data_IF_302538164189
#
_entry.id   IF_302538164189
#
_cell.length_a   1.000
_cell.length_b   1.000
_cell.length_c   1.000
_cell.angle_alpha   90.00
_cell.angle_beta   90.00
_cell.angle_gamma   90.00
#
_symmetry.space_group_name_H-M   'P 1'
#
loop_
_entity.id
_entity.type
_entity.pdbx_description
1 polymer ?
#
# COMPACT_ATOMS: atom_id res chain seq x y z
N UNK A 1 -0.06 18.72 -10.64
CA UNK A 1 0.61 17.63 -11.58
C UNK A 1 1.99 18.05 -11.68
N UNK A 2 2.66 18.53 -12.79
CA UNK A 2 3.88 18.62 -13.16
C UNK A 2 4.96 19.08 -11.63
N UNK A 3 4.28 20.21 -10.74
CA UNK A 3 5.19 20.29 -9.95
C UNK A 3 5.73 19.26 -8.91
N UNK A 4 4.72 18.01 -8.97
CA UNK A 4 4.85 16.66 -8.15
C UNK A 4 6.08 15.91 -9.43
N UNK A 5 5.42 15.73 -10.43
CA UNK A 5 6.30 14.99 -10.73
C UNK A 5 7.80 15.65 -11.00
N UNK A 6 7.88 16.97 -10.92
CA UNK A 6 9.84 17.47 -11.00
C UNK A 6 10.41 17.79 -10.00
N UNK A 7 9.41 17.34 -8.45
CA UNK A 7 9.32 17.24 -7.34
C UNK A 7 10.54 15.54 -7.34
N UNK A 8 9.31 14.62 -7.73
CA UNK A 8 10.06 13.19 -7.65
C UNK A 8 11.33 12.84 -8.39
N UNK A 9 11.79 13.59 -9.65
CA UNK A 9 12.62 13.46 -10.87
C UNK A 9 14.04 13.83 -10.00
N UNK A 10 13.34 15.18 -9.07
CA UNK A 10 14.79 15.68 -8.32
C UNK A 10 15.16 14.81 -7.40
N UNK A 11 14.63 13.92 -6.96
CA UNK A 11 15.08 13.20 -6.10
C UNK A 11 15.30 11.75 -6.56
N UNK A 12 15.59 11.47 -8.14
CA UNK A 12 15.86 10.52 -9.42
C UNK A 12 15.43 8.91 -9.36
N UNK A 13 13.95 9.92 -9.10
CA UNK A 13 12.71 8.88 -9.60
C UNK A 13 12.19 9.13 -10.88
N UNK A 14 12.02 7.95 -11.45
CA UNK A 14 11.77 7.76 -12.80
C UNK A 14 10.14 8.51 -12.70
N UNK A 15 9.74 9.10 -13.63
CA UNK A 15 7.99 9.64 -13.74
C UNK A 15 7.98 8.97 -15.29
N UNK A 16 6.62 8.69 -14.75
CA UNK A 16 5.54 8.40 -15.96
C UNK A 16 4.63 8.91 -16.42
N UNK A 17 4.05 10.02 -15.57
CA UNK A 17 2.91 10.48 -15.50
C UNK A 17 1.80 10.90 -16.35
N UNK A 18 0.37 10.54 -16.54
CA UNK A 18 -0.62 10.42 -17.49
C UNK A 18 -1.02 12.00 -17.34
N UNK A 19 -0.81 13.12 -18.22
CA UNK A 19 -1.00 14.24 -17.82
C UNK A 19 -2.76 14.67 -18.59
N UNK A 20 -3.59 15.49 -17.33
CA UNK A 20 -4.55 15.58 -18.30
C UNK A 20 -5.01 16.78 -18.73
N UNK A 21 -5.62 16.79 -19.97
CA UNK A 21 -5.70 18.38 -20.27
C UNK A 21 -6.55 19.50 -19.82
N UNK A 22 -6.99 19.00 -18.83
CA UNK A 22 -7.92 19.61 -17.57
C UNK A 22 -8.12 19.07 -16.20
N UNK A 23 -7.90 20.23 -15.47
CA UNK A 23 -8.10 19.82 -13.74
C UNK A 23 -6.91 19.96 -13.12
N UNK A 24 -7.09 19.93 -11.80
CA UNK A 24 -6.17 19.98 -10.60
C UNK A 24 -5.77 18.81 -10.20
N UNK A 25 -4.50 17.95 -10.08
CA UNK A 25 -4.08 17.22 -8.67
C UNK A 25 -4.87 17.51 -7.76
N UNK A 26 -5.33 16.23 -7.13
CA UNK A 26 -6.78 16.44 -6.04
C UNK A 26 -5.48 17.29 -5.04
N UNK A 27 -5.99 17.62 -3.66
CA UNK A 27 -5.14 17.75 -2.52
C UNK A 27 -6.29 17.41 -1.48
N UNK A 28 -6.00 16.56 -0.36
CA UNK A 28 -6.40 16.08 0.56
C UNK A 28 -5.65 16.99 1.75
N UNK A 29 -6.56 17.61 2.52
CA UNK A 29 -6.03 18.46 3.92
C UNK A 29 -6.77 18.00 5.19
N UNK A 30 -5.63 17.56 6.11
CA UNK A 30 -6.34 17.05 7.47
C UNK A 30 -5.99 18.04 8.56
N UNK A 31 -7.10 18.37 8.93
CA UNK A 31 -6.85 19.43 10.03
C UNK A 31 -6.67 18.23 11.39
N UNK A 32 -5.75 18.71 12.26
CA UNK A 32 -5.77 18.57 13.56
C UNK A 32 -6.20 19.75 14.61
N UNK A 33 -7.01 19.77 14.98
CA UNK A 33 -7.46 21.14 16.29
C UNK A 33 -8.60 19.76 16.67
N UNK A 34 -8.19 19.33 17.94
CA UNK A 34 -8.63 18.75 19.14
C UNK A 34 -9.71 16.97 17.99
N UNK A 35 -10.18 17.31 17.50
CA UNK A 35 -10.63 16.32 16.40
C UNK A 35 -10.05 16.25 15.11
N UNK A 36 -9.34 15.37 14.72
CA UNK A 36 -9.07 15.24 12.91
C UNK A 36 -10.03 15.43 11.87
N UNK A 37 -9.89 16.54 11.53
CA UNK A 37 -11.12 16.32 9.96
C UNK A 37 -10.42 16.08 9.00
N UNK A 38 -10.96 15.89 8.04
CA UNK A 38 -10.20 15.41 6.68
C UNK A 38 -11.13 16.26 5.61
N UNK A 39 -10.59 17.07 4.82
CA UNK A 39 -10.96 18.05 3.58
C UNK A 39 -10.62 16.66 1.95
N UNK A 40 -11.21 15.86 1.94
CA UNK A 40 -11.09 15.01 0.75
C UNK A 40 -11.51 15.74 -0.47
N UNK A 41 -10.71 15.88 -1.61
CA UNK A 41 -10.73 16.72 -3.12
C UNK A 41 -11.14 15.52 -3.58
N UNK A 42 -11.97 16.17 -5.14
CA UNK A 42 -12.75 14.80 -5.83
C UNK A 42 -12.00 14.75 -6.64
N UNK A 43 -10.70 15.52 -7.44
CA UNK A 43 -9.81 15.34 -7.80
C UNK A 43 -10.41 15.33 -9.10
N UNK A 44 -9.46 15.62 -10.63
CA UNK A 44 -9.91 16.07 -11.92
C UNK A 44 -10.80 14.76 -12.40
N UNK A 45 -11.51 14.96 -13.57
CA UNK A 45 -12.21 13.96 -14.56
C UNK A 45 -11.66 13.49 -14.91
N UNK A 46 -11.23 11.90 -15.13
CA UNK A 46 -10.36 11.07 -16.00
C UNK A 46 -10.90 10.54 -17.44
N UNK A 47 -10.64 11.35 -18.25
CA UNK A 47 -11.02 10.41 -19.93
C UNK A 47 -10.64 9.30 -20.07
N UNK A 48 -11.71 8.35 -20.63
CA UNK A 48 -11.73 7.55 -21.55
C UNK A 48 -9.78 7.10 -22.51
N UNK A 49 -9.44 8.16 -23.23
CA UNK A 49 -7.97 8.58 -23.28
C UNK A 49 -6.92 8.16 -22.46
N UNK A 50 -7.45 8.57 -21.49
CA UNK A 50 -6.21 8.42 -19.86
C UNK A 50 -5.87 7.31 -19.75
N UNK A 51 -7.17 6.70 -19.60
CA UNK A 51 -7.10 5.06 -18.62
C UNK A 51 -6.64 4.08 -20.42
N UNK A 52 -6.99 4.58 -21.52
CA UNK A 52 -6.05 3.67 -22.29
C UNK A 52 -4.62 3.63 -22.52
N UNK A 53 -4.26 5.28 -22.12
CA UNK A 53 -2.42 5.38 -21.59
C UNK A 53 -2.07 4.64 -20.82
N UNK A 54 -2.85 4.31 -19.57
CA UNK A 54 -2.15 3.82 -18.50
C UNK A 54 -2.46 2.18 -18.35
N UNK A 55 -3.35 1.86 -20.06
CA UNK A 55 -3.32 0.33 -19.83
C UNK A 55 -2.55 -0.55 -20.71
N UNK A 56 -1.82 0.51 -21.75
CA UNK A 56 -0.67 1.08 -22.80
C UNK A 56 0.52 0.78 -21.87
N UNK A 57 0.66 1.07 -21.23
CA UNK A 57 1.98 1.35 -19.69
C UNK A 57 1.61 -0.09 -19.26
N UNK A 58 0.67 -0.58 -18.74
CA UNK A 58 0.61 -1.86 -17.48
C UNK A 58 0.56 -3.29 -18.98
N UNK A 59 0.43 -2.85 -20.22
CA UNK A 59 0.86 -4.18 -21.28
C UNK A 59 1.85 -4.09 -21.95
N UNK A 60 2.87 -3.34 -21.52
CA UNK A 60 4.61 -3.01 -21.16
C UNK A 60 5.39 -4.13 -20.15
N UNK A 61 4.47 -3.90 -19.12
CA UNK A 61 5.27 -4.85 -17.39
C UNK A 61 5.59 -6.17 -18.78
N UNK A 62 5.97 -6.99 -17.69
CA UNK A 62 6.81 -7.78 -18.01
C UNK A 62 7.03 -8.73 -16.81
N UNK A 63 7.51 -10.28 -16.58
CA UNK A 63 7.80 -10.93 -15.56
C UNK A 63 9.14 -10.63 -14.77
N UNK A 64 8.38 -10.54 -13.19
CA UNK A 64 9.70 -10.11 -12.17
C UNK A 64 9.32 -8.99 -11.94
N UNK A 65 8.49 -7.79 -12.72
CA UNK A 65 8.00 -6.30 -12.49
C UNK A 65 7.22 -6.76 -11.17
N UNK A 66 7.09 -5.33 -10.49
CA UNK A 66 6.18 -4.98 -9.48
C UNK A 66 4.82 -3.58 -9.47
N UNK A 67 3.85 -3.99 -9.86
CA UNK A 67 2.96 -3.20 -9.80
C UNK A 67 2.12 -2.57 -8.35
N UNK A 68 2.48 -1.77 -7.77
CA UNK A 68 2.00 -1.34 -6.82
C UNK A 68 0.30 -0.34 -7.06
N UNK A 69 -0.68 -1.11 -6.48
CA UNK A 69 -2.14 -0.11 -6.45
C UNK A 69 -2.29 0.10 -5.06
N UNK A 70 -2.40 1.88 -5.03
CA UNK A 70 -2.45 2.24 -3.73
C UNK A 70 -3.60 3.13 -3.67
N UNK A 71 -3.94 3.63 -2.77
CA UNK A 71 -5.08 4.77 -2.57
C UNK A 71 -6.31 4.28 -2.85
N UNK A 72 -7.64 5.79 -3.17
CA UNK A 72 -8.94 5.14 -3.39
C UNK A 72 -9.04 5.47 -4.77
N UNK A 73 -9.96 4.72 -5.54
CA UNK A 73 -10.19 5.15 -7.20
C UNK A 73 -11.13 6.60 -7.17
N UNK A 74 -10.57 7.17 -7.87
CA UNK A 74 -11.43 8.50 -8.22
C UNK A 74 -12.90 8.60 -8.87
N UNK A 75 -13.86 8.96 -8.70
CA UNK A 75 -15.50 9.11 -8.35
C UNK A 75 -15.78 9.30 -9.62
N UNK A 76 -14.69 9.66 -10.89
CA UNK A 76 -14.60 9.52 -12.69
C UNK A 76 -14.85 8.61 -13.12
N UNK A 77 -13.94 6.94 -12.34
CA UNK A 77 -14.24 6.55 -12.72
C UNK A 77 -14.81 4.91 -12.07
N UNK A 78 -14.98 4.06 -12.85
CA UNK A 78 -15.35 2.89 -12.09
C UNK A 78 -15.28 1.94 -10.84
N UNK A 79 -15.86 1.61 -10.09
CA UNK A 79 -15.26 0.91 -8.97
C UNK A 79 -14.39 -0.13 -9.16
N UNK A 80 -14.95 -1.04 -10.03
CA UNK A 80 -13.82 -2.43 -10.93
C UNK A 80 -12.94 -1.73 -11.16
N UNK A 81 -12.07 -0.50 -11.21
CA UNK A 81 -11.08 -0.22 -11.84
C UNK A 81 -9.85 -0.97 -11.39
N UNK A 82 -9.43 -1.38 -10.28
CA UNK A 82 -8.26 -2.08 -10.12
C UNK A 82 -9.13 -3.57 -10.30
N UNK A 83 -10.03 -4.06 -10.24
CA UNK A 83 -10.02 -5.71 -11.38
C UNK A 83 -9.46 -5.57 -12.20
N UNK A 84 -9.94 -4.35 -13.47
CA UNK A 84 -9.87 -4.50 -15.18
C UNK A 84 -8.66 -4.20 -14.98
N UNK A 85 -7.83 -3.79 -14.35
CA UNK A 85 -5.98 -3.52 -14.54
C UNK A 85 -5.74 -4.84 -13.69
N UNK A 86 -5.92 -5.76 -12.75
CA UNK A 86 -5.13 -6.93 -12.17
C UNK A 86 -5.87 -7.79 -13.42
N UNK A 87 -6.71 -7.68 -14.33
CA UNK A 87 -7.19 -9.34 -15.32
C UNK A 87 -6.16 -9.24 -16.43
N UNK A 88 -5.75 -7.10 -16.40
CA UNK A 88 -4.46 -7.08 -17.80
C UNK A 88 -3.63 -8.02 -17.50
N UNK A 89 -3.16 -8.28 -16.40
CA UNK A 89 -1.55 -8.76 -16.33
C UNK A 89 -1.72 -9.80 -15.84
N UNK A 90 -3.17 -10.86 -15.84
CA UNK A 90 -2.71 -12.39 -15.28
C UNK A 90 -1.93 -12.94 -16.74
N UNK A 91 -1.19 -13.87 -16.20
CA UNK A 91 -0.48 -14.94 -17.08
C UNK A 91 1.01 -14.34 -17.85
N UNK A 92 0.92 -12.56 -16.97
CA UNK A 92 2.38 -11.80 -17.58
C UNK A 92 3.50 -11.88 -16.37
N UNK A 93 3.56 -12.75 -15.08
CA UNK A 93 4.50 -12.69 -14.17
C UNK A 93 4.51 -11.57 -13.61
N UNK A 94 3.60 -10.49 -13.68
CA UNK A 94 4.03 -9.36 -12.84
C UNK A 94 3.35 -9.47 -11.29
N UNK A 95 4.35 -9.16 -10.60
CA UNK A 95 3.53 -9.09 -9.30
C UNK A 95 2.92 -7.98 -8.23
N UNK A 96 1.31 -8.30 -8.39
CA UNK A 96 0.58 -6.92 -7.47
C UNK A 96 0.42 -7.20 -6.09
N UNK A 97 1.03 -5.65 -5.69
CA UNK A 97 0.62 -5.36 -4.54
C UNK A 97 -0.44 -4.65 -4.48
N UNK A 98 -1.56 -4.69 -3.74
CA UNK A 98 -2.71 -3.89 -3.38
C UNK A 98 -2.92 -3.49 -2.20
N UNK A 99 -2.91 -2.04 -2.01
CA UNK A 99 -3.10 -1.45 -0.31
C UNK A 99 -4.52 -0.55 -0.91
N UNK A 100 -5.62 -1.02 -0.63
CA UNK A 100 -7.32 -0.97 -0.64
C UNK A 100 -7.93 -1.43 0.35
N UNK A 101 -9.06 -0.50 0.85
CA UNK A 101 -9.51 -0.85 1.49
C UNK A 101 -10.93 -1.48 1.18
N UNK A 102 -11.43 -2.33 2.46
CA UNK A 102 -13.67 -3.05 2.18
C UNK A 102 -13.32 -3.66 0.87
N UNK A 103 -14.31 -3.71 0.08
CA UNK A 103 -14.82 -4.23 -0.89
C UNK A 103 -13.42 -3.74 -2.30
N UNK A 104 -13.11 -2.98 -2.42
CA UNK A 104 -11.90 -2.70 -3.55
C UNK A 104 -11.39 -3.71 -2.95
N UNK A 105 -10.38 -4.24 -2.03
CA UNK A 105 -9.39 -4.98 -1.62
C UNK A 105 -9.80 -6.69 -1.65
N UNK A 106 -11.29 -6.87 -0.90
CA UNK A 106 -11.67 -7.84 -1.32
C UNK A 106 -12.28 -8.72 -2.81
N UNK A 107 -12.50 -7.80 -3.71
CA UNK A 107 -12.45 -7.56 -5.01
C UNK A 107 -11.66 -8.02 -6.10
N UNK A 108 -10.54 -7.52 -5.74
CA UNK A 108 -9.19 -8.24 -6.31
C UNK A 108 -8.48 -9.24 -6.03
N UNK A 109 -8.45 -10.05 -4.72
CA UNK A 109 -8.33 -11.24 -4.71
C UNK A 109 -8.39 -12.44 -5.69
N UNK A 110 -9.29 -12.35 -5.86
CA UNK A 110 -9.70 -13.20 -7.10
C UNK A 110 -7.96 -13.62 -8.11
N UNK A 111 -7.94 -12.48 -8.35
CA UNK A 111 -6.57 -12.13 -9.08
C UNK A 111 -5.27 -12.57 -8.65
N UNK A 112 -5.02 -12.80 -7.39
CA UNK A 112 -3.99 -13.60 -6.85
C UNK A 112 -2.75 -12.71 -6.34
N UNK A 113 -3.14 -11.74 -5.87
CA UNK A 113 -2.19 -10.48 -5.43
C UNK A 113 -1.12 -10.81 -4.95
N UNK A 114 0.01 -10.63 -4.87
CA UNK A 114 1.34 -11.12 -4.32
C UNK A 114 1.06 -10.33 -3.03
N UNK A 115 0.67 -9.28 -2.59
CA UNK A 115 1.07 -9.04 -1.72
C UNK A 115 -0.42 -7.64 -1.25
N UNK A 116 -1.30 -8.24 -0.25
CA UNK A 116 -2.00 -7.05 0.24
C UNK A 116 -2.01 -6.47 1.58
N UNK A 117 -2.42 -5.55 1.99
CA UNK A 117 -2.17 -4.73 3.51
C UNK A 117 -2.96 -4.03 3.55
N UNK A 118 -4.05 -4.48 4.74
CA UNK A 118 -5.28 -4.27 5.40
C UNK A 118 -4.28 -3.97 6.71
N UNK A 119 -5.20 -2.68 7.61
CA UNK A 119 -4.54 -2.92 9.01
C UNK A 119 -5.44 -3.84 10.35
N UNK A 120 -5.55 -3.81 10.75
CA UNK A 120 -6.24 -4.49 11.70
C UNK A 120 -7.82 -4.38 11.94
N UNK A 121 -7.89 -3.19 11.64
CA UNK A 121 -9.34 -2.60 11.80
C UNK A 121 -10.00 -2.71 10.33
N UNK A 122 -9.37 -2.37 9.41
CA UNK A 122 -10.21 -2.69 7.94
C UNK A 122 -10.14 -4.45 7.81
N UNK A 123 -9.25 -5.49 8.19
CA UNK A 123 -9.15 -6.77 8.47
C UNK A 123 -10.17 -6.89 8.92
N UNK A 124 -10.53 -6.46 10.11
CA UNK A 124 -11.97 -7.11 11.03
C UNK A 124 -13.19 -6.41 10.28
N UNK A 125 -13.56 -5.48 9.56
CA UNK A 125 -14.49 -5.05 9.08
C UNK A 125 -14.45 -6.39 7.55
N UNK A 126 -13.61 -6.16 6.81
CA UNK A 126 -13.87 -7.48 5.92
C UNK A 126 -14.34 -9.48 6.71
N UNK A 127 -13.46 -9.45 7.72
CA UNK A 127 -14.32 -10.48 8.47
C UNK A 127 -15.62 -10.57 9.54
N UNK A 128 -15.92 -9.24 9.45
CA UNK A 128 -17.11 -8.72 10.24
C UNK A 128 -17.05 -8.99 11.98
N UNK A 129 -16.02 -8.89 12.47
CA UNK A 129 -15.89 -8.84 13.73
C UNK A 129 -14.64 -7.90 14.08
N UNK A 130 -14.67 -7.66 15.47
CA UNK A 130 -12.99 -7.05 16.04
C UNK A 130 -11.80 -8.31 15.86
N UNK A 131 -10.71 -7.78 16.07
CA UNK A 131 -9.70 -8.22 16.03
C UNK A 131 -8.76 -8.06 17.42
N UNK A 132 -8.62 -8.72 18.27
CA UNK A 132 -7.86 -8.70 19.53
C UNK A 132 -6.83 -9.49 19.94
N UNK A 133 -6.24 -10.32 18.87
CA UNK A 133 -5.41 -11.18 19.36
C UNK A 133 -4.32 -11.62 18.57
N UNK A 134 -3.41 -12.03 18.05
CA UNK A 134 -2.86 -12.32 17.10
C UNK A 134 -2.83 -13.34 16.22
N UNK A 135 -3.57 -14.41 16.96
CA UNK A 135 -4.31 -16.03 16.21
C UNK A 135 -5.62 -15.30 16.04
N UNK A 136 -6.09 -14.46 16.07
CA UNK A 136 -7.49 -13.63 15.21
C UNK A 136 -7.29 -13.06 14.18
N UNK A 137 -5.98 -12.09 13.85
CA UNK A 137 -5.54 -11.48 13.60
C UNK A 137 -5.17 -12.44 12.02
N UNK A 138 -4.03 -13.80 12.18
CA UNK A 138 -4.24 -14.75 11.52
C UNK A 138 -5.14 -15.38 10.75
N UNK A 139 -5.87 -15.82 11.57
CA UNK A 139 -7.44 -16.51 11.42
C UNK A 139 -7.98 -16.22 9.82
N UNK A 140 -7.84 -14.09 10.11
CA UNK A 140 -8.69 -13.29 9.69
C UNK A 140 -7.70 -12.94 7.91
N UNK A 141 -6.65 -12.97 8.37
CA UNK A 141 -5.61 -13.08 6.86
C UNK A 141 -5.82 -13.98 6.19
N UNK A 142 -5.82 -15.37 6.75
CA UNK A 142 -6.32 -16.75 6.21
C UNK A 142 -7.71 -16.67 5.52
N UNK A 143 -8.41 -16.19 5.72
CA UNK A 143 -9.02 -15.66 4.64
C UNK A 143 -9.12 -14.92 3.51
N UNK A 144 -8.31 -14.02 3.40
CA UNK A 144 -7.85 -13.48 2.65
C UNK A 144 -7.40 -14.57 1.12
N UNK A 145 -5.98 -15.03 2.32
CA UNK A 145 -5.20 -15.57 1.56
C UNK A 145 -6.49 -17.12 0.58
N UNK A 146 -7.50 -18.03 1.31
CA UNK A 146 -8.35 -18.31 0.85
C UNK A 146 -9.57 -18.03 -0.52
N UNK A 147 -9.47 -16.43 -0.25
CA UNK A 147 -10.02 -15.66 -1.70
C UNK A 147 -8.58 -15.81 -2.53
N UNK A 148 -7.78 -15.46 -2.61
CA UNK A 148 -6.00 -15.63 -3.46
C UNK A 148 -5.03 -14.66 -3.08
N UNK A 149 -5.21 -14.26 -2.35
CA UNK A 149 -4.02 -13.05 -1.55
C UNK A 149 -2.71 -14.35 -1.03
N UNK A 150 -1.54 -14.24 -1.99
CA UNK A 150 -0.54 -14.70 -1.72
C UNK A 150 -0.11 -14.12 -0.44
N UNK A 151 0.35 -13.18 -0.21
CA UNK A 151 0.63 -12.25 1.30
C UNK A 151 -0.34 -11.19 2.16
N UNK A 152 -0.27 -11.42 3.07
CA UNK A 152 -1.06 -10.73 3.85
C UNK A 152 -0.51 -10.41 5.32
N UNK A 153 -0.26 -8.38 4.96
CA UNK A 153 0.80 -7.81 5.75
C UNK A 153 -0.68 -6.95 6.65
N UNK A 154 -0.79 -7.36 7.91
CA UNK A 154 -1.41 -6.43 8.67
C UNK A 154 -0.82 -5.43 9.46
N UNK A 155 -0.75 -4.59 8.71
CA UNK A 155 -0.15 -3.29 9.91
C UNK A 155 -1.48 -3.27 11.45
N UNK A 156 -0.66 -2.88 12.68
CA UNK A 156 -1.50 -2.73 13.92
C UNK A 156 -0.79 -1.76 14.96
N UNK A 157 -0.36 -0.70 14.03
CA UNK A 157 -0.09 1.14 14.38
C UNK A 157 1.34 0.66 15.97
N UNK A 158 0.96 1.18 16.68
CA UNK A 158 1.91 1.00 17.73
C UNK A 158 2.31 -0.65 18.52
N UNK A 159 1.46 -1.42 17.82
CA UNK A 159 1.62 -3.09 18.22
C UNK A 159 2.23 -3.80 17.13
N UNK A 160 2.51 -2.77 16.21
CA UNK A 160 3.81 -3.20 15.01
C UNK A 160 3.32 -4.00 13.73
N UNK A 161 3.18 -5.25 13.04
CA UNK A 161 2.90 -5.87 11.99
C UNK A 161 2.87 -7.14 11.92
N UNK A 162 1.99 -7.98 11.36
CA UNK A 162 2.19 -9.28 11.57
C UNK A 162 1.86 -9.81 9.93
N UNK A 163 2.43 -10.66 9.46
CA UNK A 163 2.40 -11.29 7.83
C UNK A 163 2.32 -12.79 7.74
N UNK A 164 1.17 -13.01 7.32
CA UNK A 164 1.11 -14.47 6.66
C UNK A 164 1.19 -14.42 5.07
N UNK A 165 2.31 -15.28 5.40
CA UNK A 165 3.04 -15.15 4.14
C UNK A 165 2.18 -16.43 2.47
N UNK A 166 2.75 -16.46 1.81
CA UNK A 166 2.35 -17.52 1.07
C UNK A 166 2.65 -18.88 1.28
N UNK A 167 3.13 -19.42 1.81
CA UNK A 167 3.77 -20.35 2.38
C UNK A 167 2.81 -21.10 3.86
N UNK A 168 1.78 -19.97 4.20
CA UNK A 168 1.26 -20.57 5.22
C UNK A 168 2.07 -19.84 6.65
N UNK A 169 2.77 -19.79 6.62
CA UNK A 169 4.10 -19.04 8.03
C UNK A 169 3.52 -17.71 8.64
N UNK A 170 4.03 -17.36 9.67
CA UNK A 170 3.23 -16.21 10.75
C UNK A 170 4.87 -15.54 10.79
N UNK A 171 4.69 -14.21 10.33
CA UNK A 171 5.95 -13.49 10.92
C UNK A 171 5.19 -12.52 12.32
N UNK A 172 5.78 -12.03 13.23
CA UNK A 172 5.36 -10.71 13.94
C UNK A 172 6.50 -10.05 14.19
N UNK A 173 6.30 -8.72 14.42
CA UNK A 173 7.36 -8.06 14.75
C UNK A 173 6.53 -6.76 15.30
N UNK A 174 7.20 -6.54 16.46
CA UNK A 174 6.53 -4.77 17.42
C UNK A 174 7.14 -3.58 16.66
N UNK A 175 6.24 -2.82 17.24
CA UNK A 175 6.70 -1.42 16.68
C UNK A 175 8.09 -0.72 17.36
N UNK A 176 9.26 -0.10 17.01
CA UNK A 176 9.82 0.24 17.45
C UNK A 176 9.71 1.85 18.41
N UNK A 177 10.03 2.29 19.34
CA UNK A 177 9.64 3.15 20.45
C UNK A 177 10.17 4.30 19.48
N UNK A 178 8.94 5.32 19.84
CA UNK A 178 9.13 6.63 18.84
C UNK A 178 7.42 7.06 19.40
N UNK A 179 7.73 8.74 19.10
CA UNK A 179 6.44 9.71 19.23
C UNK A 179 5.79 9.48 18.09
N UNK A 180 4.88 9.12 17.68
CA UNK A 180 4.09 9.64 16.63
C UNK A 180 3.64 11.07 16.27
N UNK A 181 3.94 11.47 14.75
CA UNK A 181 3.88 13.13 14.74
C UNK A 181 2.96 13.01 13.47
N UNK A 182 2.89 12.05 12.41
CA UNK A 182 2.25 12.11 11.45
C UNK A 182 1.93 10.82 11.11
N UNK A 183 1.23 10.06 11.21
CA UNK A 183 0.43 9.03 10.26
C UNK A 183 -0.01 8.80 8.75
N UNK A 184 -0.03 9.78 8.33
CA UNK A 184 -0.09 9.68 6.84
C UNK A 184 1.44 9.28 6.50
N UNK A 185 0.89 8.11 5.19
CA UNK A 185 1.69 8.13 4.64
C UNK A 185 2.96 6.38 5.19
N UNK A 186 2.53 6.21 6.31
CA UNK A 186 2.96 5.21 7.28
C UNK A 186 2.23 3.81 6.46
N UNK A 187 1.74 3.92 5.92
CA UNK A 187 1.09 2.74 5.38
C UNK A 187 1.70 2.52 3.97
N UNK A 188 1.68 3.88 2.94
CA UNK A 188 2.10 3.44 1.76
C UNK A 188 4.13 3.11 2.32
N UNK A 189 4.77 4.07 2.96
CA UNK A 189 6.18 3.59 3.19
C UNK A 189 5.83 2.11 4.22
N UNK A 190 5.24 1.32 4.57
CA UNK A 190 5.44 0.40 5.15
C UNK A 190 5.40 -1.15 3.84
N UNK A 191 4.42 -0.69 2.76
CA UNK A 191 4.03 -1.27 1.66
C UNK A 191 5.42 -1.16 0.93
N UNK A 192 6.17 -0.14 0.48
CA UNK A 192 7.91 0.17 -0.21
C UNK A 192 8.59 -0.25 0.56
N UNK A 193 8.95 0.00 1.90
CA UNK A 193 9.73 -0.71 2.49
C UNK A 193 9.87 -2.49 2.40
N UNK A 194 8.02 -2.76 2.69
CA UNK A 194 8.43 -4.66 2.64
C UNK A 194 8.88 -4.71 1.09
N UNK A 195 8.15 -4.04 0.22
CA UNK A 195 8.45 -4.62 -1.12
C UNK A 195 10.24 -4.48 -1.56
N UNK A 196 10.23 -3.54 -1.09
CA UNK A 196 11.88 -3.10 -1.34
C UNK A 196 13.29 -4.03 -0.47
N UNK A 197 12.31 -4.86 0.98
CA UNK A 197 13.32 -5.56 1.00
C UNK A 197 13.21 -7.00 0.89
N UNK A 198 12.03 -7.34 0.34
CA UNK A 198 11.49 -8.67 -0.07
C UNK A 198 12.60 -8.65 -1.59
N UNK A 199 12.83 -7.51 -1.97
CA UNK A 199 13.50 -8.09 -3.84
C UNK A 199 14.78 -8.08 -3.32
N UNK A 200 15.70 -7.41 -2.45
CA UNK A 200 16.69 -7.31 -1.97
C UNK A 200 17.20 -8.90 -1.36
N UNK A 201 16.17 -9.42 -0.65
CA UNK A 201 16.56 -10.37 -0.17
C UNK A 201 16.01 -11.66 -0.33
N UNK A 202 14.62 -11.79 -1.30
CA UNK A 202 14.04 -12.94 -0.57
C UNK A 202 13.46 -13.48 0.11
N UNK A 203 13.42 -12.89 1.79
CA UNK A 203 13.57 -13.43 2.46
C UNK A 203 11.72 -12.58 3.41
N UNK A 204 11.02 -12.95 4.06
CA UNK A 204 9.93 -12.36 4.69
C UNK A 204 10.57 -11.60 5.76
N UNK A 205 11.10 -12.22 6.50
CA UNK A 205 11.17 -11.59 7.95
C UNK A 205 12.01 -10.56 7.63
N UNK A 206 12.93 -10.13 6.42
CA UNK A 206 13.82 -9.28 5.80
C UNK A 206 12.61 -7.89 5.19
N UNK A 207 12.11 -8.60 4.85
CA UNK A 207 11.00 -7.77 4.42
C UNK A 207 10.10 -6.79 5.42
N UNK A 208 9.74 -7.87 6.05
CA UNK A 208 8.50 -7.30 7.37
C UNK A 208 9.21 -6.20 8.13
N UNK A 209 10.69 -6.50 8.49
CA UNK A 209 11.48 -5.45 9.48
C UNK A 209 11.71 -3.82 8.70
N UNK A 210 12.17 -4.43 7.24
CA UNK A 210 12.56 -3.20 6.34
C UNK A 210 11.20 -2.61 6.46
N UNK A 211 9.42 -3.26 6.03
CA UNK A 211 8.24 -2.34 6.14
C UNK A 211 8.35 -1.87 7.36
N UNK A 212 8.04 -2.33 8.35
CA UNK A 212 7.95 -1.75 9.92
C UNK A 212 8.46 -0.19 10.29
N UNK A 213 10.19 -0.82 9.70
CA UNK A 213 11.17 0.67 9.88
C UNK A 213 10.75 1.62 8.82
N UNK A 214 10.65 1.57 7.62
CA UNK A 214 9.69 2.67 6.70
C UNK A 214 8.28 3.15 7.30
N UNK A 215 7.23 2.21 8.34
CA UNK A 215 5.85 2.62 8.22
C UNK A 215 6.84 3.78 9.47
N UNK A 216 7.00 3.13 10.56
CA UNK A 216 7.37 3.63 11.85
C UNK A 216 8.00 5.02 11.99
N UNK A 217 9.09 4.99 10.97
CA UNK A 217 10.11 6.76 10.43
C UNK A 217 9.44 7.48 9.81
N UNK A 218 8.10 6.89 8.93
CA UNK A 218 7.43 7.97 8.63
C UNK A 218 6.42 8.23 9.64
N UNK A 219 5.86 7.53 10.29
CA UNK A 219 4.58 7.52 11.39
C UNK A 219 5.61 8.56 12.45
N UNK A 220 6.44 8.66 12.64
CA UNK A 220 7.51 10.01 13.62
C UNK A 220 8.08 11.47 12.94
N UNK A 221 7.86 11.37 11.59
CA UNK A 221 8.10 12.90 10.89
C UNK A 221 6.93 13.40 10.76
N UNK A 222 7.45 14.52 10.25
CA UNK A 222 6.32 15.64 10.03
C UNK A 222 5.83 15.45 8.67
N UNK A 223 6.62 14.36 7.83
CA UNK A 223 6.32 14.10 6.36
C UNK A 223 7.07 12.91 6.44
N UNK A 224 7.36 12.15 5.14
CA UNK A 224 8.01 11.04 4.62
C UNK A 224 9.19 10.72 5.22
N UNK A 225 9.13 9.72 5.81
CA UNK A 225 10.64 9.61 6.27
C UNK A 225 12.11 9.75 5.66
N UNK A 226 12.89 9.85 5.79
CA UNK A 226 14.37 10.08 5.45
C UNK A 226 15.20 9.15 6.04
N UNK A 227 16.06 8.01 4.79
CA UNK A 227 16.59 6.82 4.74
C UNK A 227 17.28 6.94 5.91
N UNK A 228 18.17 8.20 6.84
CA UNK A 228 18.79 7.65 7.66
C UNK A 228 17.71 7.28 9.23
N UNK A 229 16.69 8.20 8.86
CA UNK A 229 15.83 7.35 10.34
C UNK A 229 15.00 6.13 10.34
N UNK A 230 15.23 5.57 8.89
CA UNK A 230 15.04 4.22 8.83
C UNK A 230 15.97 3.42 9.33
N UNK A 231 16.91 3.47 8.50
CA UNK A 231 18.26 2.62 9.06
C UNK A 231 18.70 2.80 10.46
N UNK A 232 18.25 4.17 11.01
CA UNK A 232 18.50 3.67 12.98
C UNK A 232 17.11 2.76 13.40
N UNK A 233 15.97 3.16 13.04
CA UNK A 233 15.35 2.10 13.24
C UNK A 233 14.95 0.71 12.81
N UNK A 234 15.47 1.03 11.94
CA UNK A 234 15.94 -0.85 11.41
C UNK A 234 17.04 -1.92 12.55
N UNK A 235 17.57 -0.87 12.94
CA UNK A 235 18.97 -1.49 13.75
C UNK A 235 18.27 -1.59 15.31
N UNK A 236 16.83 -1.20 15.41
CA UNK A 236 15.92 -1.16 17.17
C UNK A 236 15.12 -2.56 16.47
N UNK A 237 14.57 -3.11 15.68
CA UNK A 237 14.05 -4.23 15.16
C UNK A 237 14.57 -5.52 15.31
#
# INVERSE_FOLDING_TARGET
>A
GAWLERGLAKQGIDTDFIHLPEGMTRINVKIKAGQETELNGAGPNIPESAMQQLEAKLDALQEGDILILAGSIPASLAQDTYERLLARLQGKGVRAVVDATRDLLVNVLKYRPFLVKPNNHELGEIVGRRLTTDAEIVAAAAVLQSKGARNVLVSMAGDGALLLDEKGCTHRIGCPKGQVVNSVGAGDSMVAGFVAGYLQSGDYNTALRLGTACGSATAFSLGLAKKADIEKLLREL
#
